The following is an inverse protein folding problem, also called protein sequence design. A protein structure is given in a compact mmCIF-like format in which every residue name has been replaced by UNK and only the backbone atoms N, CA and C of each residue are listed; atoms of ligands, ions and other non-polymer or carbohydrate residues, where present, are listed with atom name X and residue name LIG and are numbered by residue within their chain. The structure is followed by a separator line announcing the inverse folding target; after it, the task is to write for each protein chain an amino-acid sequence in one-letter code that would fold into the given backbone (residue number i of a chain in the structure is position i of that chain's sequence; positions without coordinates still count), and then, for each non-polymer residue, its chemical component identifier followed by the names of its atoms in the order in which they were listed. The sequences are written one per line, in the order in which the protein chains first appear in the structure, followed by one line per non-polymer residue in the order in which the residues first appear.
data_IF_025515154725
#
_entry.id   IF_025515154725
#
_cell.length_a   1.000
_cell.length_b   1.000
_cell.length_c   1.000
_cell.angle_alpha   90.00
_cell.angle_beta   90.00
_cell.angle_gamma   90.00
#
_symmetry.space_group_name_H-M   'P 1'
#
loop_
_entity.id
_entity.type
_entity.pdbx_description
1 polymer ?
#
# COMPACT_ATOMS: atom_id res chain seq x y z
N UNK A 1 3.66 4.30 -16.36
CA UNK A 1 3.69 3.12 -15.72
C UNK A 1 4.77 3.66 -14.58
N UNK A 2 4.65 3.47 -13.51
CA UNK A 2 6.01 3.66 -12.72
C UNK A 2 7.10 2.76 -12.64
N UNK A 3 8.47 2.53 -13.31
CA UNK A 3 9.00 0.98 -12.94
C UNK A 3 9.65 0.81 -11.44
N UNK A 4 8.96 0.65 -10.50
CA UNK A 4 9.60 1.03 -9.54
C UNK A 4 11.03 -0.25 -9.54
N UNK A 5 12.00 0.56 -9.38
CA UNK A 5 13.05 -0.28 -8.97
C UNK A 5 12.87 -1.58 -7.86
N UNK A 6 13.98 -2.40 -7.75
CA UNK A 6 13.72 -2.94 -6.49
C UNK A 6 13.52 -2.54 -5.05
N UNK A 7 12.32 -2.95 -4.39
CA UNK A 7 12.03 -2.60 -3.26
C UNK A 7 12.61 -3.89 -2.06
N UNK A 8 13.68 -3.16 -1.18
CA UNK A 8 14.12 -3.43 -0.03
C UNK A 8 13.36 -4.34 0.66
N UNK A 9 12.64 -3.39 1.27
CA UNK A 9 11.90 -3.09 2.47
C UNK A 9 10.27 -2.87 2.62
N UNK A 10 9.67 -3.82 2.72
CA UNK A 10 7.64 -3.36 3.04
C UNK A 10 7.67 -3.52 4.87
N UNK A 11 7.53 -2.40 5.05
CA UNK A 11 6.98 -1.86 6.35
C UNK A 11 5.23 -2.47 5.87
N UNK A 12 4.87 -2.92 6.67
CA UNK A 12 3.08 -3.25 7.02
C UNK A 12 2.53 -2.57 8.25
N UNK A 13 1.83 -1.50 8.70
CA UNK A 13 0.98 -1.41 10.13
C UNK A 13 -0.53 -1.75 9.85
N UNK A 14 -0.96 -2.02 10.42
CA UNK A 14 -2.71 -2.12 11.12
C UNK A 14 -2.90 -1.31 11.65
N UNK A 15 -4.07 -0.68 11.28
CA UNK A 15 -4.49 0.20 11.72
C UNK A 15 -5.25 0.53 13.36
N UNK A 16 -6.15 -0.59 13.01
CA UNK A 16 -6.94 -1.06 14.38
C UNK A 16 -6.04 -1.54 15.69
N UNK A 17 -4.35 -2.27 15.46
CA UNK A 17 -3.74 -2.32 16.49
C UNK A 17 -2.69 -2.36 17.12
N UNK A 18 -1.95 -1.30 15.72
CA UNK A 18 -0.86 -1.03 15.90
C UNK A 18 0.41 -1.85 15.54
N UNK A 19 -0.17 -3.01 15.16
CA UNK A 19 0.92 -4.23 14.69
C UNK A 19 1.66 -3.50 13.70
N UNK A 20 3.00 -4.50 13.69
CA UNK A 20 4.24 -4.07 12.50
C UNK A 20 4.57 -4.96 12.08
N UNK A 21 4.53 -5.60 10.83
CA UNK A 21 5.61 -6.19 10.15
C UNK A 21 6.35 -5.52 9.22
N UNK A 22 7.67 -6.23 9.38
CA UNK A 22 8.66 -5.91 8.28
C UNK A 22 9.10 -7.05 7.44
N UNK A 23 8.84 -6.75 6.50
CA UNK A 23 9.26 -7.78 4.98
C UNK A 23 10.39 -7.31 4.29
N UNK A 24 10.85 -8.09 4.22
CA UNK A 24 12.51 -8.32 3.38
C UNK A 24 12.86 -8.95 2.45
N UNK A 25 12.04 -10.25 2.54
CA UNK A 25 12.19 -11.35 1.29
C UNK A 25 11.76 -11.21 0.18
N UNK A 26 12.61 -10.86 -1.16
CA UNK A 26 11.98 -10.45 -1.85
C UNK A 26 11.04 -10.76 -2.94
N UNK A 27 10.77 -12.65 -2.61
CA UNK A 27 9.47 -13.32 -3.09
C UNK A 27 8.75 -12.76 -2.61
N UNK A 28 8.26 -12.55 -1.37
CA UNK A 28 7.06 -12.01 -0.47
C UNK A 28 6.43 -10.56 -1.17
N UNK A 29 7.64 -9.82 -0.86
CA UNK A 29 7.48 -8.34 -1.84
C UNK A 29 7.22 -8.23 -3.16
N UNK A 30 7.31 -9.45 -4.21
CA UNK A 30 7.34 -9.53 -5.11
C UNK A 30 5.52 -10.19 -5.31
N UNK A 31 5.22 -10.87 -4.25
CA UNK A 31 3.86 -11.48 -4.23
C UNK A 31 3.07 -10.42 -3.84
N UNK A 32 3.17 -9.72 -2.82
CA UNK A 32 2.49 -8.09 -2.45
C UNK A 32 2.72 -7.43 -3.39
N UNK A 33 3.57 -6.83 -4.12
CA UNK A 33 3.48 -6.21 -5.63
C UNK A 33 2.38 -6.33 -6.35
N UNK A 34 2.33 -7.94 -6.80
CA UNK A 34 1.92 -8.50 -7.92
C UNK A 34 0.02 -8.37 -7.55
N UNK A 35 -0.23 -8.22 -6.22
CA UNK A 35 -1.66 -7.61 -5.85
C UNK A 35 -2.40 -6.01 -6.34
N UNK A 36 -1.27 -5.66 -6.30
CA UNK A 36 -1.49 -4.11 -6.96
C UNK A 36 -1.21 -3.63 -8.30
N UNK A 37 -0.48 -4.61 -8.77
CA UNK A 37 -0.36 -4.31 -10.47
C UNK A 37 -1.30 -3.87 -11.20
N UNK A 38 -1.99 -5.16 -11.24
CA UNK A 38 -3.01 -5.23 -12.19
C UNK A 38 -4.59 -5.02 -11.69
N UNK A 39 -4.47 -3.91 -10.20
CA UNK A 39 -5.62 -3.28 -9.73
C UNK A 39 -5.91 -1.83 -10.85
N UNK A 40 -7.35 -2.04 -11.10
CA UNK A 40 -7.62 -0.82 -12.17
C UNK A 40 -7.96 0.10 -10.54
N UNK A 41 -7.22 1.38 -11.27
CA UNK A 41 -7.28 2.55 -10.26
C UNK A 41 -8.24 3.68 -11.13
N UNK A 42 -9.34 4.26 -10.44
CA UNK A 42 -9.64 5.59 -10.63
C UNK A 42 -9.50 7.07 -9.57
N UNK A 43 -9.08 7.42 -10.40
CA UNK A 43 -8.25 9.07 -9.39
C UNK A 43 -9.82 9.32 -8.83
N UNK A 44 -9.36 9.69 -7.58
CA UNK A 44 -11.01 10.43 -6.49
C UNK A 44 -10.01 11.76 -6.20
N UNK A 45 -11.11 12.78 -5.38
CA UNK A 45 -10.84 13.70 -4.52
C UNK A 45 -11.14 13.45 -3.47
N UNK A 46 -10.34 13.49 -2.31
CA UNK A 46 -10.82 13.54 -1.09
C UNK A 46 -11.90 12.97 -0.98
N UNK A 47 -11.93 11.51 -0.81
CA UNK A 47 -12.81 11.10 -0.32
C UNK A 47 -12.71 10.60 1.27
N UNK A 48 -13.23 10.91 2.29
CA UNK A 48 -13.40 10.66 3.50
C UNK A 48 -13.82 9.18 3.78
N UNK A 49 -13.28 8.37 3.51
CA UNK A 49 -13.36 7.13 3.77
C UNK A 49 -14.54 6.50 4.64
N UNK A 50 -15.17 5.94 5.42
CA UNK A 50 -15.74 5.19 6.34
C UNK A 50 -15.38 3.65 6.09
N UNK A 51 -13.76 3.39 6.82
CA UNK A 51 -13.42 2.21 6.66
C UNK A 51 -13.45 1.71 8.01
N UNK A 52 -13.34 0.29 8.17
CA UNK A 52 -13.22 -0.61 9.39
C UNK A 52 -11.82 -0.76 10.05
N UNK A 53 -11.06 -1.21 8.53
CA UNK A 53 -9.85 -1.21 8.99
C UNK A 53 -8.94 -0.79 7.78
N UNK A 54 -7.87 -0.10 8.28
CA UNK A 54 -7.08 -0.20 7.17
C UNK A 54 -5.47 -0.28 7.04
N UNK A 55 -4.25 -0.59 6.34
CA UNK A 55 -3.18 -0.73 6.12
C UNK A 55 -2.33 0.37 6.08
N UNK A 56 -1.29 0.93 6.46
CA UNK A 56 -0.24 1.54 5.82
C UNK A 56 1.32 1.05 5.37
N UNK A 57 0.85 0.88 4.28
CA UNK A 57 2.28 0.71 3.85
C UNK A 57 3.38 1.40 3.50
N UNK A 58 4.94 0.96 3.99
CA UNK A 58 6.06 2.09 3.80
C UNK A 58 7.13 0.89 2.84
N UNK A 59 7.69 1.07 1.47
CA UNK A 59 7.95 1.17 0.23
C UNK A 59 9.49 1.34 0.72
N UNK A 60 10.62 0.67 0.95
CA UNK A 60 11.99 1.43 1.31
C UNK A 60 12.89 0.80 -0.13
N UNK A 61 13.38 1.72 -0.68
CA UNK A 61 14.43 1.74 -2.10
C UNK A 61 15.57 2.28 -1.48
N UNK A 62 16.98 1.13 -1.74
CA UNK A 62 18.21 1.54 -1.35
C UNK A 62 17.96 2.16 -0.16
N UNK A 63 17.57 1.93 1.49
CA UNK A 63 17.27 1.97 2.51
C UNK A 63 16.60 3.33 2.52
N UNK A 64 15.88 4.19 1.43
CA UNK A 64 15.13 5.58 1.69
C UNK A 64 13.89 5.35 1.57
N UNK A 65 13.17 6.07 2.60
CA UNK A 65 11.42 5.74 2.71
C UNK A 65 10.63 6.69 1.21
N UNK A 66 10.74 5.97 0.25
CA UNK A 66 10.30 6.35 -1.17
C UNK A 66 8.67 6.32 -1.34
N UNK A 67 8.24 5.67 -1.20
CA UNK A 67 6.69 5.45 -1.02
C UNK A 67 5.80 5.08 0.15
N UNK A 68 4.68 5.64 0.72
CA UNK A 68 3.63 5.88 1.50
C UNK A 68 2.65 5.31 1.18
N UNK A 69 1.31 4.41 1.34
CA UNK A 69 0.51 3.76 1.20
C UNK A 69 -0.11 3.57 1.97
N UNK A 70 -1.18 4.18 1.86
CA UNK A 70 -2.67 3.85 2.70
C UNK A 70 -3.55 2.65 2.08
N UNK A 71 -4.24 1.67 2.17
CA UNK A 71 -5.13 1.11 1.91
C UNK A 71 -6.14 0.81 2.69
N UNK A 72 -7.38 1.08 2.58
CA UNK A 72 -8.74 0.85 3.54
C UNK A 72 -9.55 -0.44 3.11
N UNK A 73 -10.34 -1.06 3.67
CA UNK A 73 -11.47 -1.82 3.59
C UNK A 73 -12.71 -1.49 2.87
N UNK A 74 -12.79 0.03 2.58
CA UNK A 74 -13.59 0.66 1.97
C UNK A 74 -12.91 0.76 0.34
N UNK A 75 -11.98 0.46 0.02
CA UNK A 75 -10.82 0.42 -1.66
C UNK A 75 -10.59 1.45 -1.77
N UNK A 76 -10.30 2.50 -0.53
CA UNK A 76 -9.75 3.71 -0.67
C UNK A 76 -7.56 3.66 -0.86
N UNK A 77 -7.30 3.88 -1.96
CA UNK A 77 -5.92 3.97 -2.05
C UNK A 77 -5.42 5.30 -2.26
N UNK A 78 -4.84 5.69 -1.07
CA UNK A 78 -3.59 7.06 -0.72
C UNK A 78 -2.63 7.00 -1.07
N UNK A 79 -1.75 7.22 -1.71
CA UNK A 79 -0.15 7.00 -2.47
C UNK A 79 0.53 8.44 -1.40
N UNK A 80 1.47 8.51 -0.95
CA UNK A 80 2.17 9.31 -1.05
C UNK A 80 3.67 9.32 -1.45
N UNK A 81 4.20 9.81 -2.24
CA UNK A 81 5.71 9.89 -2.73
C UNK A 81 6.14 10.94 -1.55
N UNK A 82 7.36 10.26 -0.90
CA UNK A 82 8.08 10.76 0.30
C UNK A 82 8.82 12.36 -1.22
N UNK A 83 9.75 11.57 -2.41
CA UNK A 83 10.46 12.27 -2.50
C UNK A 83 9.67 13.62 -2.82
N UNK A 84 8.45 13.63 -3.46
CA UNK A 84 8.46 15.00 -4.49
C UNK A 84 7.31 15.86 -3.27
N UNK A 85 6.88 14.86 -2.19
CA UNK A 85 6.02 15.86 -1.12
C UNK A 85 4.65 15.73 -1.51
N UNK A 86 3.94 14.70 -2.62
CA UNK A 86 2.68 14.19 -3.24
C UNK A 86 2.04 13.62 -2.77
N UNK A 87 0.68 13.87 -3.00
CA UNK A 87 0.01 12.84 -2.58
C UNK A 87 -1.39 12.86 -3.99
N UNK A 88 -1.30 11.16 -4.46
CA UNK A 88 -2.20 10.66 -5.30
C UNK A 88 -3.44 9.81 -4.17
N UNK A 89 -5.05 10.17 -4.72
CA UNK A 89 -5.46 9.66 -4.35
C UNK A 89 -6.66 8.65 -4.98
N UNK A 90 -6.96 7.47 -4.73
CA UNK A 90 -7.01 6.53 -5.81
C UNK A 90 -8.96 5.96 -5.19
N UNK A 91 -9.34 5.17 -5.83
CA UNK A 91 -10.23 4.58 -5.43
C UNK A 91 -10.11 2.87 -6.54
N UNK A 92 -9.75 1.77 -5.62
CA UNK A 92 -9.58 0.86 -6.51
C UNK A 92 -10.94 -0.14 -6.92
N UNK A 93 -11.24 -0.33 -8.19
CA UNK A 93 -12.57 -0.31 -9.03
C UNK A 93 -12.62 -2.06 -8.91
N UNK A 94 -11.67 -3.23 -8.84
CA UNK A 94 -11.55 -4.17 -8.37
C UNK A 94 -12.08 -4.93 -7.10
N UNK A 95 -12.52 -5.87 -6.31
CA UNK A 95 -12.77 -6.56 -5.13
C UNK A 95 -11.14 -7.06 -4.70
N UNK A 96 -10.58 -6.02 -4.44
CA UNK A 96 -9.10 -6.26 -3.83
C UNK A 96 -9.47 -6.71 -2.68
N UNK A 97 -9.29 -7.68 -2.18
CA UNK A 97 -9.63 -8.12 -0.90
C UNK A 97 -8.84 -8.24 -0.18
N UNK A 98 -8.49 -7.66 1.32
CA UNK A 98 -7.44 -6.95 1.80
C UNK A 98 -6.91 -8.30 3.29
N UNK A 99 -7.94 -9.58 2.26
CA UNK A 99 -7.16 -11.15 3.46
C UNK A 99 -5.63 -11.38 3.60
N UNK A 100 -5.35 -10.15 2.11
CA UNK A 100 -4.16 -11.14 2.04
C UNK A 100 -2.76 -10.87 2.82
N UNK A 101 -3.30 -8.80 3.40
CA UNK A 101 -2.33 -8.56 4.28
C UNK A 101 -2.70 -9.02 6.03
N UNK A 102 -3.78 -9.26 5.85
CA UNK A 102 -4.36 -9.53 7.39
C UNK A 102 -3.86 -10.97 7.71
N UNK A 103 -3.67 -11.89 6.56
CA UNK A 103 -2.76 -13.01 6.18
C UNK A 103 -1.21 -13.16 6.91
N UNK A 104 -0.56 -11.76 6.83
CA UNK A 104 0.73 -11.37 7.20
C UNK A 104 0.65 -11.17 8.55
N UNK A 105 -0.12 -11.29 9.45
CA UNK A 105 0.20 -11.11 10.76
C UNK A 105 -0.40 -12.00 12.06
#
# INVERSE_FOLDING_TARGET
MLEIEHIDEVEIIRASDEKTINITDAAMIDQIMQHFNEQPLRKVRFSNSDFKEAYWLTLRLHDERTIGMRLDDSKHLYVFLYEENYMKDYKLLDDLELTFIEELF
#
